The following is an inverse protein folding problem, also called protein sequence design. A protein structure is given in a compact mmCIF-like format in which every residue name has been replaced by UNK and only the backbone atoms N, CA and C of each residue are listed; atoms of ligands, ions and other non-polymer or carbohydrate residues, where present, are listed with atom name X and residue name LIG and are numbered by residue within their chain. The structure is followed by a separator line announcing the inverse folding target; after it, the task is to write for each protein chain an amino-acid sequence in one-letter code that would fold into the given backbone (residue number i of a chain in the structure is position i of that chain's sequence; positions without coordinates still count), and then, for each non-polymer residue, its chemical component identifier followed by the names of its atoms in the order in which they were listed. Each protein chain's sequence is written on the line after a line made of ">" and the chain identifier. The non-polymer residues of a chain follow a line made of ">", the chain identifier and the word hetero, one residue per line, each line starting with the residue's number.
data_IF_996926852849
#
_entry.id   IF_996926852849
#
_cell.length_a   1.000
_cell.length_b   1.000
_cell.length_c   1.000
_cell.angle_alpha   90.00
_cell.angle_beta   90.00
_cell.angle_gamma   90.00
#
_symmetry.space_group_name_H-M   'P 1'
#
loop_
_entity.id
_entity.type
_entity.pdbx_description
1 polymer ?
#
# COMPACT_ATOMS: atom_id res chain seq x y z
N UNK A 1 -15.85 13.74 -14.50
CA UNK A 1 -15.26 13.10 -12.98
C UNK A 1 -15.30 11.49 -12.49
N UNK A 2 -14.19 11.29 -12.49
CA UNK A 2 -13.57 10.51 -11.80
C UNK A 2 -14.40 10.36 -10.47
N UNK A 3 -14.73 9.19 -10.23
CA UNK A 3 -15.67 8.64 -8.92
C UNK A 3 -14.87 8.51 -7.83
N UNK A 4 -13.75 9.04 -7.06
CA UNK A 4 -12.34 8.96 -6.37
C UNK A 4 -12.80 7.65 -4.89
N UNK A 5 -14.10 7.16 -4.78
CA UNK A 5 -14.76 6.02 -3.87
C UNK A 5 -14.65 4.77 -4.20
N UNK A 6 -13.34 4.63 -5.38
CA UNK A 6 -13.32 2.75 -5.89
C UNK A 6 -11.75 2.66 -6.07
N UNK A 7 -11.24 3.78 -5.91
CA UNK A 7 -9.84 3.72 -5.57
C UNK A 7 -9.01 3.30 -4.47
N UNK A 8 -7.82 1.97 -4.57
CA UNK A 8 -7.46 1.80 -3.33
C UNK A 8 -6.63 2.88 -2.90
N UNK A 9 -6.70 2.93 -1.49
CA UNK A 9 -5.77 3.90 -0.86
C UNK A 9 -4.57 3.58 -0.43
N UNK A 10 -3.53 4.37 -0.31
CA UNK A 10 -1.74 4.17 -0.02
C UNK A 10 -1.95 5.10 0.93
N UNK A 11 -1.10 4.67 2.09
CA UNK A 11 -0.33 6.23 2.58
C UNK A 11 0.70 5.78 2.34
N UNK A 12 1.30 7.36 2.05
CA UNK A 12 2.89 7.98 1.75
C UNK A 12 3.33 8.47 3.72
N UNK A 13 4.09 7.83 4.92
CA UNK A 13 4.33 8.41 5.54
C UNK A 13 6.35 8.78 5.18
N UNK A 14 6.58 10.13 5.28
CA UNK A 14 7.76 10.95 5.06
C UNK A 14 7.57 12.72 4.88
N UNK A 15 8.70 12.75 6.04
CA UNK A 15 9.26 14.14 6.51
C UNK A 15 9.47 14.98 5.68
N UNK A 16 10.31 14.26 4.55
CA UNK A 16 10.51 15.54 3.58
C UNK A 16 9.63 15.77 2.71
N UNK A 17 9.07 17.08 2.19
CA UNK A 17 8.20 17.87 1.45
C UNK A 17 8.06 17.28 -0.02
N UNK A 18 9.02 17.25 -0.43
CA UNK A 18 10.02 17.31 -1.61
C UNK A 18 9.71 15.35 -2.24
N UNK A 19 10.45 14.48 -1.35
CA UNK A 19 10.21 13.09 -1.34
C UNK A 19 8.70 12.53 -0.63
N UNK A 20 8.07 12.69 -0.35
CA UNK A 20 6.71 12.66 0.07
C UNK A 20 5.55 13.31 -1.46
N UNK A 21 5.72 14.40 -1.93
CA UNK A 21 5.31 14.79 -3.21
C UNK A 21 5.41 14.06 -4.12
N UNK A 22 6.62 13.52 -4.17
CA UNK A 22 7.06 12.52 -5.33
C UNK A 22 6.57 11.07 -5.04
N UNK A 23 6.50 10.69 -4.18
CA UNK A 23 5.93 9.34 -3.95
C UNK A 23 4.08 9.43 -4.14
N UNK A 24 3.65 10.75 -3.70
CA UNK A 24 2.30 10.79 -3.82
C UNK A 24 2.04 10.61 -5.36
N UNK A 25 2.71 11.61 -6.36
CA UNK A 25 2.74 11.22 -7.52
C UNK A 25 2.76 10.45 -8.49
N UNK A 26 3.45 9.70 -7.95
CA UNK A 26 3.87 8.12 -8.53
C UNK A 26 2.70 7.07 -7.70
N UNK A 27 2.63 7.20 -6.97
CA UNK A 27 0.87 6.93 -6.26
C UNK A 27 -0.09 6.74 -6.87
N UNK A 28 -0.62 8.26 -7.84
CA UNK A 28 -1.46 8.29 -8.21
C UNK A 28 -1.34 8.24 -9.43
N UNK A 29 -0.19 7.80 -10.29
CA UNK A 29 -0.47 7.42 -11.55
C UNK A 29 -0.28 5.86 -11.68
N UNK A 30 -0.26 5.21 -10.30
CA UNK A 30 -0.60 3.82 -10.01
C UNK A 30 -2.01 3.52 -10.07
N UNK A 31 -3.12 4.66 -10.03
CA UNK A 31 -4.13 4.43 -9.37
C UNK A 31 -4.85 4.44 -8.06
N UNK A 32 -3.99 4.98 -7.29
CA UNK A 32 -4.31 4.86 -5.92
C UNK A 32 -4.69 6.43 -5.64
N UNK A 33 -5.38 6.44 -4.14
CA UNK A 33 -5.94 7.77 -3.81
C UNK A 33 -5.18 7.75 -2.82
N UNK A 34 -4.41 8.55 -2.73
CA UNK A 34 -2.98 8.80 -1.33
C UNK A 34 -3.58 9.68 0.25
N UNK A 35 -3.44 9.08 0.91
CA UNK A 35 -3.18 9.79 2.32
C UNK A 35 -1.55 9.81 2.59
N UNK A 36 -1.50 11.20 3.06
CA UNK A 36 0.35 11.85 3.19
C UNK A 36 0.04 12.41 4.93
N UNK A 37 1.08 11.87 5.55
CA UNK A 37 1.53 11.77 6.76
C UNK A 37 2.87 12.54 6.91
N UNK A 38 3.30 13.16 7.81
CA UNK A 38 4.79 13.80 7.51
C UNK A 38 5.88 13.01 9.06
N UNK A 39 4.55 12.10 9.76
CA UNK A 39 4.42 11.96 10.77
C UNK A 39 4.21 10.38 11.29
N UNK A 40 4.72 9.81 12.34
CA UNK A 40 3.85 8.42 13.08
C UNK A 40 3.05 8.48 13.64
N UNK A 41 2.47 9.98 14.47
CA UNK A 41 1.45 10.00 14.65
C UNK A 41 0.05 9.97 14.06
N UNK A 42 0.36 11.16 13.27
CA UNK A 42 -0.41 11.55 11.44
C UNK A 42 -0.55 10.31 10.82
N UNK A 43 0.07 9.27 10.76
CA UNK A 43 0.32 8.29 10.04
C UNK A 43 -0.83 6.79 10.86
N UNK A 44 -0.60 6.48 11.81
CA UNK A 44 -1.55 6.08 12.49
C UNK A 44 -2.96 6.72 12.65
N UNK A 45 -2.94 7.47 12.84
CA UNK A 45 -4.13 8.34 12.65
C UNK A 45 -5.17 8.42 11.57
N UNK A 46 -4.68 8.09 10.53
CA UNK A 46 -4.50 7.96 8.73
C UNK A 46 -5.29 6.93 8.43
N UNK A 47 -4.40 5.56 9.28
CA UNK A 47 -4.66 4.44 9.01
C UNK A 47 -5.50 3.46 9.65
N UNK A 48 -5.79 4.48 10.84
CA UNK A 48 -7.06 3.67 11.78
C UNK A 48 -8.70 4.83 11.44
N UNK A 49 -8.44 5.89 10.47
CA UNK A 49 -9.73 5.98 9.82
C UNK A 49 -10.04 5.52 8.44
N UNK A 50 -9.21 5.26 7.90
CA UNK A 50 -9.34 4.98 6.60
C UNK A 50 -8.26 3.93 6.21
N UNK A 51 -8.33 2.73 6.41
CA UNK A 51 -7.47 1.10 6.44
C UNK A 51 -7.02 1.57 5.21
N UNK A 52 -5.40 1.76 4.95
CA UNK A 52 -5.01 1.56 3.67
C UNK A 52 -4.46 0.72 2.97
N UNK A 53 -4.61 -0.02 1.82
CA UNK A 53 -4.34 -1.06 1.05
C UNK A 53 -2.70 -0.94 0.48
N UNK A 54 -2.06 0.11 0.77
CA UNK A 54 -0.50 -0.31 0.85
C UNK A 54 -0.19 1.24 1.99
N UNK A 55 1.12 0.88 2.49
CA UNK A 55 1.71 1.48 2.99
C UNK A 55 3.49 2.24 2.26
N UNK A 56 3.72 3.07 2.00
CA UNK A 56 5.23 3.43 2.08
C UNK A 56 5.56 4.22 3.23
N UNK A 57 6.78 3.47 3.61
CA UNK A 57 7.16 4.39 5.09
C UNK A 57 8.56 4.79 5.13
N UNK A 58 8.85 6.08 5.12
CA UNK A 58 10.10 6.50 5.63
C UNK A 58 10.80 6.36 7.05
N UNK A 59 11.48 5.20 7.17
CA UNK A 59 12.30 4.85 8.70
C UNK A 59 12.88 5.71 9.29
N UNK A 60 13.35 6.81 8.97
CA UNK A 60 13.87 8.04 9.43
C UNK A 60 12.55 9.13 9.56
N UNK A 61 12.34 9.31 10.47
CA UNK A 61 10.87 10.62 11.04
C UNK A 61 11.32 11.19 12.01
N UNK A 62 10.87 12.30 12.56
CA UNK A 62 11.01 13.13 13.71
C UNK A 62 10.13 12.29 14.51
N UNK A 63 10.12 12.79 15.98
CA UNK A 63 9.61 12.44 16.74
C UNK A 63 10.04 11.04 17.52
N UNK A 64 9.21 9.65 16.32
CA UNK A 64 9.20 8.59 16.31
C UNK A 64 9.63 7.96 15.08
N UNK A 65 10.52 6.65 16.11
CA UNK A 65 11.23 5.85 14.96
C UNK A 65 10.16 4.82 13.98
N UNK A 66 10.56 5.24 12.79
CA UNK A 66 9.80 4.73 12.01
C UNK A 66 9.78 2.92 12.06
N UNK A 67 10.82 1.98 12.56
CA UNK A 67 10.64 0.70 12.91
C UNK A 67 9.42 0.58 13.91
N UNK A 68 9.49 1.35 14.66
CA UNK A 68 8.42 1.38 16.25
C UNK A 68 6.97 1.57 15.35
N UNK A 69 6.64 2.67 14.22
CA UNK A 69 5.88 2.57 13.70
C UNK A 69 5.42 1.38 12.69
N UNK A 70 6.18 0.72 12.20
CA UNK A 70 6.21 -0.46 11.36
C UNK A 70 5.97 -1.34 12.33
N UNK A 71 5.88 -1.69 13.50
CA UNK A 71 5.72 -3.00 14.51
C UNK A 71 4.63 -2.56 14.91
N UNK A 72 4.05 -1.54 15.27
CA UNK A 72 2.75 -1.01 15.43
C UNK A 72 1.94 -0.97 14.44
N UNK A 73 1.93 -0.94 12.81
CA UNK A 73 1.21 -1.23 11.80
C UNK A 73 0.83 -2.89 11.53
N UNK A 74 1.59 -3.66 12.07
CA UNK A 74 1.31 -4.89 12.08
C UNK A 74 1.19 -5.71 12.84
N UNK A 75 1.28 -4.88 14.61
CA UNK A 75 0.47 -5.37 15.23
C UNK A 75 -0.80 -5.11 14.93
N UNK A 76 -1.29 -4.44 14.75
CA UNK A 76 -2.83 -3.42 15.07
C UNK A 76 -3.86 -4.34 13.89
N UNK A 77 -4.54 -5.08 14.49
CA UNK A 77 -5.58 -5.96 13.70
C UNK A 77 -5.96 -5.13 12.58
N UNK A 78 -6.29 -3.74 12.31
CA UNK A 78 -6.98 -3.51 10.86
C UNK A 78 -5.78 -3.35 9.92
N UNK A 79 -4.37 -3.34 10.24
CA UNK A 79 -3.55 -2.69 9.67
C UNK A 79 -2.14 -4.02 9.47
N UNK A 80 -2.45 -4.81 10.14
CA UNK A 80 -1.68 -5.94 10.27
C UNK A 80 -1.42 -6.96 9.14
N UNK A 81 -2.37 -7.01 7.76
CA UNK A 81 -2.70 -7.36 7.03
C UNK A 81 -1.94 -6.31 5.45
N UNK A 82 -2.09 -5.09 6.12
CA UNK A 82 -1.55 -4.11 4.94
C UNK A 82 0.16 -4.21 4.57
N UNK A 83 0.40 -4.69 3.12
CA UNK A 83 1.75 -4.29 2.89
C UNK A 83 2.27 -2.79 2.79
N UNK A 84 3.54 -3.51 3.83
CA UNK A 84 4.58 -1.76 4.13
C UNK A 84 5.39 -1.96 3.75
N UNK A 85 5.68 -1.27 2.54
CA UNK A 85 7.22 -0.53 2.05
C UNK A 85 7.68 -0.13 2.39
N UNK A 86 9.12 -0.43 3.49
CA UNK A 86 9.95 0.41 3.77
C UNK A 86 11.07 1.07 3.20
N UNK A 87 11.53 2.61 3.42
CA UNK A 87 12.14 3.29 2.55
C UNK A 87 13.50 3.90 3.72
N UNK A 88 14.29 3.61 2.96
CA UNK A 88 15.72 4.59 3.97
C UNK A 88 16.54 4.90 3.49
N UNK A 89 17.92 5.96 3.83
CA UNK A 89 19.03 5.79 3.29
C UNK A 89 19.57 5.33 4.44
N UNK A 90 19.42 4.85 6.07
CA UNK A 90 19.95 3.92 6.14
C UNK A 90 20.00 2.24 6.22
N UNK A 91 21.50 1.91 5.99
CA UNK A 91 21.04 0.26 5.80
C UNK A 91 20.48 -0.63 7.16
N UNK A 92 21.11 -0.03 7.68
CA UNK A 92 21.23 -1.23 9.30
C UNK A 92 19.71 -0.96 9.32
N UNK A 93 18.90 -0.39 9.36
CA UNK A 93 17.35 0.34 9.56
C UNK A 93 16.57 -0.78 8.37
N UNK A 94 16.99 -0.37 7.18
CA UNK A 94 16.41 -1.65 6.47
C UNK A 94 16.88 -3.33 6.92
N UNK A 95 17.81 -3.33 7.03
CA UNK A 95 18.00 -4.91 7.38
C UNK A 95 17.12 -5.30 9.04
N UNK A 96 16.45 -4.49 9.66
CA UNK A 96 16.22 -4.92 10.66
C UNK A 96 14.56 -4.33 10.01
N UNK A 97 13.82 -3.59 8.73
CA UNK A 97 12.53 -3.43 8.70
C UNK A 97 12.41 -4.75 8.00
N UNK A 98 13.16 -5.87 7.13
CA UNK A 98 13.45 -6.56 6.56
C UNK A 98 12.05 -7.95 7.17
N UNK A 99 12.52 -8.15 8.55
CA UNK A 99 11.78 -8.69 9.28
C UNK A 99 10.43 -8.76 8.78
N UNK A 100 9.83 -7.75 8.77
CA UNK A 100 8.04 -7.01 9.54
C UNK A 100 7.57 -6.76 8.10
N UNK A 101 8.78 -5.82 7.36
CA UNK A 101 7.83 -5.14 6.16
C UNK A 101 7.61 -6.35 5.39
N UNK A 102 7.11 -5.89 3.91
CA UNK A 102 6.64 -6.49 2.79
C UNK A 102 8.09 -6.57 1.66
N UNK A 103 8.39 -5.32 1.83
CA UNK A 103 9.41 -5.08 0.56
C UNK A 103 10.19 -3.67 1.34
N UNK A 104 11.96 -3.67 1.52
CA UNK A 104 12.82 -2.46 1.48
C UNK A 104 12.90 -1.82 0.51
N UNK A 105 13.45 -0.47 0.57
CA UNK A 105 14.18 0.39 -0.80
C UNK A 105 15.13 1.26 0.03
N UNK A 106 16.32 1.07 -0.79
CA UNK A 106 17.49 1.94 -0.35
C UNK A 106 17.68 3.44 -1.01
N UNK A 107 17.29 4.64 0.13
CA UNK A 107 17.55 6.01 -0.70
C UNK A 107 18.84 5.99 -0.94
N UNK A 108 19.16 6.89 -2.13
CA UNK A 108 18.60 7.47 -3.28
C UNK A 108 17.68 6.10 -3.95
N UNK A 109 16.54 5.80 -4.45
CA UNK A 109 15.67 4.78 -4.87
C UNK A 109 15.90 4.97 -6.73
N UNK A 110 15.84 4.06 -7.34
CA UNK A 110 15.30 4.16 -8.39
C UNK A 110 14.02 4.19 -8.34
N UNK A 111 13.23 4.53 -9.43
CA UNK A 111 11.98 4.70 -9.46
C UNK A 111 11.42 3.41 -9.93
N UNK A 112 11.48 2.76 -10.96
CA UNK A 112 11.70 1.75 -11.41
C UNK A 112 11.54 0.47 -10.63
N UNK A 113 12.41 -0.01 -9.34
CA UNK A 113 12.54 -0.38 -8.66
C UNK A 113 11.27 -0.46 -7.30
N UNK A 114 11.05 0.96 -6.99
CA UNK A 114 10.03 0.95 -6.40
C UNK A 114 8.53 0.51 -6.61
N UNK A 115 8.44 1.06 -8.02
CA UNK A 115 7.37 0.70 -8.88
C UNK A 115 7.02 -1.00 -8.97
N UNK A 116 8.17 -1.76 -8.96
CA UNK A 116 8.16 -3.39 -8.96
C UNK A 116 7.83 -3.40 -7.61
N UNK A 117 8.09 -3.13 -6.96
CA UNK A 117 7.96 -3.43 -5.28
C UNK A 117 6.55 -2.72 -4.87
N UNK A 118 5.67 -2.19 -5.59
CA UNK A 118 4.22 -1.52 -4.89
C UNK A 118 3.63 -2.57 -6.19
N UNK A 119 3.83 -3.16 -7.31
CA UNK A 119 3.06 -4.00 -8.07
C UNK A 119 3.28 -5.37 -7.38
N UNK A 120 4.01 -5.65 -6.77
CA UNK A 120 4.88 -7.06 -6.02
C UNK A 120 3.68 -7.36 -5.05
N UNK A 121 3.76 -5.89 -4.02
CA UNK A 121 2.46 -6.17 -2.59
C UNK A 121 1.07 -5.96 -3.34
N UNK A 122 0.57 -5.11 -4.25
CA UNK A 122 -0.06 -5.41 -4.48
C UNK A 122 -0.99 -6.41 -4.88
N UNK A 123 0.02 -7.58 -5.98
CA UNK A 123 -0.89 -8.55 -6.13
C UNK A 123 -0.33 -9.96 -4.77
N UNK A 124 -0.18 -9.71 -3.74
CA UNK A 124 -0.23 -10.27 -3.01
C UNK A 124 -1.70 -9.97 -1.96
N UNK A 125 -1.94 -8.69 -1.85
CA UNK A 125 -3.10 -8.18 -1.29
C UNK A 125 -4.49 -8.43 -2.14
N UNK A 126 -4.46 -8.82 -3.80
CA UNK A 126 -5.57 -9.80 -4.65
C UNK A 126 -4.97 -11.42 -4.46
N UNK A 127 -5.26 -12.07 -3.87
CA UNK A 127 -4.98 -13.57 -4.50
C UNK A 127 -6.28 -13.69 -5.50
N UNK A 128 -5.65 -14.23 -6.01
CA UNK A 128 -6.31 -14.52 -7.63
C UNK A 128 -6.24 -13.49 -8.94
N UNK A 129 -5.96 -12.51 -8.79
CA UNK A 129 -5.46 -11.33 -10.66
C UNK A 129 -4.08 -12.33 -11.05
N UNK A 130 -3.89 -13.10 -11.40
CA UNK A 130 -3.55 -13.69 -12.55
C UNK A 130 -3.25 -12.83 -13.62
N UNK A 131 -2.62 -11.57 -13.56
CA UNK A 131 -2.71 -10.83 -14.78
C UNK A 131 -1.43 -10.03 -15.19
N UNK A 132 -1.35 -10.23 -16.49
CA UNK A 132 0.17 -9.95 -16.99
C UNK A 132 0.60 -8.62 -16.27
N UNK A 133 1.37 -8.13 -16.42
CA UNK A 133 2.69 -6.68 -15.95
C UNK A 133 1.82 -5.41 -16.31
N UNK A 134 1.13 -5.11 -17.18
CA UNK A 134 1.34 -4.12 -17.84
C UNK A 134 0.87 -2.77 -17.25
N UNK A 135 -0.96 -3.38 -17.38
CA UNK A 135 -1.77 -2.50 -16.36
C UNK A 135 -2.98 -3.04 -15.58
N UNK A 136 -2.49 -3.07 -14.64
CA UNK A 136 -3.51 -3.81 -13.15
C UNK A 136 -3.96 -2.27 -13.11
N UNK A 137 -4.88 -1.61 -13.52
CA UNK A 137 -5.42 -0.63 -12.50
C UNK A 137 -5.73 -1.15 -11.11
N UNK A 138 -5.86 -0.27 -10.04
CA UNK A 138 -6.72 -1.15 -8.63
C UNK A 138 -7.98 -0.95 -8.66
N UNK A 139 -8.99 -0.65 -9.82
CA UNK A 139 -9.88 -1.20 -10.36
C UNK A 139 -10.20 -3.00 -10.30
N UNK A 140 -9.17 -3.71 -10.75
CA UNK A 140 -8.83 -5.01 -10.75
C UNK A 140 -9.30 -5.76 -9.86
N UNK A 141 -8.83 -5.98 -8.84
CA UNK A 141 -9.02 -5.73 -7.68
C UNK A 141 -10.18 -6.01 -7.12
N UNK A 142 -10.81 -5.22 -6.94
CA UNK A 142 -12.52 -4.90 -6.58
C UNK A 142 -13.25 -6.09 -7.81
N UNK A 143 -13.02 -6.32 -9.16
CA UNK A 143 -13.59 -6.47 -9.95
C UNK A 143 -13.61 -8.30 -9.67
N UNK A 144 -12.44 -8.63 -8.63
CA UNK A 144 -12.46 -9.88 -9.15
C UNK A 144 -13.22 -9.98 -7.69
N UNK A 145 -13.49 -9.41 -6.74
CA UNK A 145 -14.32 -10.01 -5.39
C UNK A 145 -15.48 -10.08 -5.65
N UNK A 146 -16.15 -9.34 -6.74
CA UNK A 146 -17.68 -8.87 -7.21
C UNK A 146 -18.20 -10.30 -7.79
N UNK A 147 -17.08 -10.74 -8.90
CA UNK A 147 -17.58 -11.61 -9.96
C UNK A 147 -17.31 -13.51 -8.80
N UNK A 148 -17.11 -13.66 -7.78
CA UNK A 148 -17.78 -14.60 -6.76
C UNK A 148 -18.84 -15.05 -5.93
N UNK A 149 -19.84 -13.54 -6.31
CA UNK A 149 -20.94 -13.78 -5.59
C UNK A 149 -22.13 -13.93 -6.62
N UNK A 150 -22.22 -13.97 -8.09
CA UNK A 150 -23.21 -14.46 -8.68
C UNK A 150 -23.19 -15.55 -9.18
N UNK A 151 -22.68 -16.67 -8.42
CA UNK A 151 -22.81 -17.98 -9.36
C UNK A 151 -24.04 -18.65 -8.40
N UNK A 152 -24.94 -18.62 -7.77
CA UNK A 152 -26.04 -19.58 -7.62
C UNK A 152 -27.35 -19.05 -7.62
N UNK A 153 -27.45 -18.68 -9.35
CA UNK A 153 -28.70 -18.69 -9.53
C UNK A 153 -29.08 -20.11 -10.40
N UNK A 154 -29.40 -21.18 -9.80
CA UNK A 154 -29.96 -22.09 -10.44
C UNK A 154 -31.34 -22.23 -11.03
N UNK A 155 -31.77 -21.68 -11.92
CA UNK A 155 -32.69 -21.62 -12.50
C UNK A 155 -33.40 -22.70 -12.65
N UNK A 156 -34.17 -23.25 -11.66
CA UNK A 156 -35.01 -24.52 -11.64
C UNK A 156 -36.06 -24.84 -13.38
N UNK A 157 -36.27 -24.94 -14.50
CA UNK A 157 -36.96 -24.88 -15.15
C UNK A 157 -38.06 -25.71 -14.97
N UNK A 158 -39.51 -25.69 -14.68
CA UNK A 158 -40.50 -26.08 -14.76
C UNK A 158 -40.65 -27.47 -15.89
N UNK A 159 -41.52 -28.30 -15.39
CA UNK A 159 -41.83 -29.34 -16.08
C UNK A 159 -42.88 -29.07 -17.26
#
# INVERSE_FOLDING_TARGET
>A
MVDNSERSIALVVEDDPWIRLLLRDLLTDEGYAVLEASNGSAALRLAERQPPALVLLDLVLPERSGLELLTELKSTRATAHVPVIAVSARADLLVRAAELADAVVAKPFDIEELLAKISAARRRSCPGANVPTVIASARTCQHAANRGGLQKRTISAPP
#
